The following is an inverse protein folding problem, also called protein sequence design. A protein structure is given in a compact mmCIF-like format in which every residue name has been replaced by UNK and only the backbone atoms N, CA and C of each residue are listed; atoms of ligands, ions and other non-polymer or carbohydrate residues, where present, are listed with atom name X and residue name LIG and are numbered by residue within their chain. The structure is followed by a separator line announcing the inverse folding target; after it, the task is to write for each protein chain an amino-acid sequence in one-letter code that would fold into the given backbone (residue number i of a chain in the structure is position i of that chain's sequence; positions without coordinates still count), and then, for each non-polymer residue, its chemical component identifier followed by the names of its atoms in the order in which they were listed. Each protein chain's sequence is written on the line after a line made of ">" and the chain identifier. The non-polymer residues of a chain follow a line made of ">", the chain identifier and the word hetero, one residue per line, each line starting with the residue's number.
data_IF_566944914034
#
_entry.id   IF_566944914034
#
_cell.length_a   1.000
_cell.length_b   1.000
_cell.length_c   1.000
_cell.angle_alpha   90.00
_cell.angle_beta   90.00
_cell.angle_gamma   90.00
#
_symmetry.space_group_name_H-M   'P 1'
#
loop_
_entity.id
_entity.type
_entity.pdbx_description
1 polymer ?
#
# COMPACT_ATOMS: atom_id res chain seq x y z
N UNK A 1 12.59 58.92 -36.62
CA UNK A 1 13.83 59.30 -36.49
C UNK A 1 13.85 58.77 -34.99
N UNK A 2 14.93 58.00 -34.71
CA UNK A 2 15.49 58.20 -33.33
C UNK A 2 15.14 56.71 -32.31
N UNK A 3 16.15 56.17 -32.41
CA UNK A 3 16.80 55.17 -30.94
C UNK A 3 15.49 53.62 -30.53
N UNK A 4 16.47 52.77 -31.14
CA UNK A 4 17.25 52.07 -30.39
C UNK A 4 17.16 51.66 -29.18
N UNK A 5 16.52 50.59 -28.43
CA UNK A 5 16.67 49.84 -27.71
C UNK A 5 16.30 48.52 -27.85
N UNK A 6 16.53 47.55 -28.38
CA UNK A 6 16.46 45.97 -28.56
C UNK A 6 17.63 45.57 -28.70
N UNK A 7 18.20 45.62 -27.46
CA UNK A 7 19.20 44.54 -27.37
C UNK A 7 20.43 44.63 -25.57
N UNK A 8 18.94 44.77 -24.54
CA UNK A 8 18.95 44.65 -23.23
C UNK A 8 18.53 43.69 -22.31
N UNK A 9 17.11 43.57 -22.93
CA UNK A 9 16.94 42.25 -21.81
C UNK A 9 17.27 40.88 -22.53
N UNK A 10 17.30 40.38 -23.81
CA UNK A 10 17.31 39.29 -24.00
C UNK A 10 18.65 38.41 -23.78
N UNK A 11 19.75 38.99 -23.23
CA UNK A 11 21.10 38.94 -22.88
C UNK A 11 21.06 38.38 -21.78
N UNK A 12 19.87 39.07 -20.60
CA UNK A 12 19.48 38.24 -19.62
C UNK A 12 18.88 37.05 -19.29
N UNK A 13 18.83 36.32 -20.45
CA UNK A 13 18.48 34.95 -20.68
C UNK A 13 19.25 33.87 -21.69
N UNK A 14 20.62 34.27 -21.38
CA UNK A 14 21.59 33.39 -22.25
C UNK A 14 23.14 33.31 -21.25
N UNK A 15 23.12 34.18 -19.90
CA UNK A 15 24.41 33.89 -19.31
C UNK A 15 24.21 33.40 -17.59
N UNK A 16 23.27 32.33 -17.55
CA UNK A 16 23.15 31.73 -16.76
C UNK A 16 23.15 29.91 -16.86
N UNK A 17 24.16 29.94 -18.08
CA UNK A 17 24.75 28.31 -17.93
C UNK A 17 25.98 28.30 -16.88
N UNK A 18 25.92 27.24 -16.28
CA UNK A 18 27.03 27.09 -15.17
C UNK A 18 27.14 26.59 -13.97
N UNK A 19 26.56 25.39 -14.16
CA UNK A 19 25.93 24.38 -12.81
C UNK A 19 25.44 23.00 -12.62
N UNK A 20 26.22 22.64 -13.51
CA UNK A 20 26.21 21.16 -13.89
C UNK A 20 26.84 20.30 -12.16
N UNK A 21 25.88 20.45 -11.33
CA UNK A 21 26.11 19.32 -10.21
C UNK A 21 25.85 17.81 -10.91
N UNK A 22 26.95 17.25 -11.29
CA UNK A 22 26.79 16.14 -11.45
C UNK A 22 26.15 14.93 -10.69
N UNK A 23 24.91 14.89 -10.18
CA UNK A 23 24.10 14.65 -9.03
C UNK A 23 24.21 12.95 -9.44
N UNK A 24 25.03 12.30 -8.45
CA UNK A 24 25.49 10.93 -8.35
C UNK A 24 24.70 10.02 -8.92
N UNK A 25 25.14 8.89 -10.11
CA UNK A 25 24.16 8.46 -10.45
C UNK A 25 24.07 6.83 -8.95
N UNK A 26 22.49 6.44 -9.06
CA UNK A 26 22.75 5.83 -7.96
C UNK A 26 23.07 4.24 -8.58
N UNK A 27 24.05 4.22 -8.28
CA UNK A 27 24.70 3.34 -7.54
C UNK A 27 23.85 2.08 -7.09
N UNK A 28 23.56 1.22 -8.20
CA UNK A 28 23.29 -0.44 -8.17
C UNK A 28 23.69 -0.94 -7.04
N UNK A 29 23.52 -0.77 -6.17
CA UNK A 29 24.34 -1.67 -5.00
C UNK A 29 24.02 -2.84 -4.69
N UNK A 30 24.47 -3.80 -5.29
CA UNK A 30 24.12 -5.19 -5.22
C UNK A 30 23.73 -5.63 -4.30
N UNK A 31 22.43 -6.59 -4.50
CA UNK A 31 21.19 -7.02 -3.76
C UNK A 31 21.77 -7.88 -2.71
N UNK A 32 22.95 -8.22 -2.54
CA UNK A 32 23.89 -9.08 -1.33
C UNK A 32 24.84 -7.62 -0.34
N UNK A 33 24.80 -6.95 -1.23
CA UNK A 33 25.00 -5.40 -0.40
C UNK A 33 23.79 -4.65 0.40
N UNK A 34 22.39 -4.47 -0.34
CA UNK A 34 21.91 -4.41 0.43
C UNK A 34 20.33 -5.06 1.01
N UNK A 35 20.84 -6.74 1.19
CA UNK A 35 20.81 -7.27 2.20
C UNK A 35 21.65 -7.63 3.30
N UNK A 36 23.12 -7.35 3.64
CA UNK A 36 23.80 -7.12 4.06
C UNK A 36 23.61 -5.86 5.38
N UNK A 37 23.24 -4.95 4.19
CA UNK A 37 23.27 -3.20 5.51
C UNK A 37 21.75 -4.02 6.10
N UNK A 38 20.92 -4.54 5.69
CA UNK A 38 19.46 -4.57 6.53
C UNK A 38 19.71 -5.42 7.47
N UNK A 39 20.57 -6.45 7.06
CA UNK A 39 21.61 -7.90 8.90
C UNK A 39 22.23 -6.44 9.50
N UNK A 40 22.65 -6.03 8.84
CA UNK A 40 23.34 -5.36 9.94
C UNK A 40 22.83 -4.22 10.72
N UNK A 41 21.84 -3.64 10.62
CA UNK A 41 20.45 -2.86 11.09
C UNK A 41 21.02 -1.27 10.50
N UNK A 42 21.19 -1.14 9.38
CA UNK A 42 21.52 -0.02 8.97
C UNK A 42 20.73 0.92 8.84
N UNK A 43 20.53 2.24 10.02
CA UNK A 43 19.57 3.32 10.30
C UNK A 43 18.48 4.10 9.05
N UNK A 44 19.86 3.94 7.61
CA UNK A 44 18.99 4.98 6.58
C UNK A 44 18.29 4.22 5.96
N UNK A 45 18.78 2.94 5.47
CA UNK A 45 17.97 2.03 4.71
C UNK A 45 16.54 1.72 5.39
N UNK A 46 16.34 1.41 6.84
CA UNK A 46 15.44 0.64 7.62
C UNK A 46 14.32 2.53 7.63
N UNK A 47 14.61 3.51 7.52
CA UNK A 47 13.89 4.55 7.08
C UNK A 47 13.36 4.49 5.86
N UNK A 48 13.84 4.28 4.69
CA UNK A 48 13.36 4.14 3.30
C UNK A 48 12.81 3.50 3.30
N UNK A 49 13.00 2.58 4.10
CA UNK A 49 11.43 1.37 3.99
C UNK A 49 10.72 0.40 5.09
N UNK A 50 11.07 1.57 5.62
CA UNK A 50 10.04 1.66 6.93
C UNK A 50 8.59 0.94 6.79
N UNK A 51 7.33 1.17 5.74
CA UNK A 51 6.55 0.74 5.38
C UNK A 51 6.87 -0.64 5.21
N UNK A 52 7.71 -1.39 3.90
CA UNK A 52 7.51 -2.13 3.82
C UNK A 52 8.13 -3.48 4.98
N UNK A 53 8.62 -3.16 5.57
CA UNK A 53 9.17 -3.59 6.68
C UNK A 53 8.12 -3.96 7.28
N UNK A 54 7.94 -3.09 8.14
CA UNK A 54 6.57 -3.14 8.64
C UNK A 54 5.54 -3.91 8.13
N UNK A 55 4.80 -4.13 6.60
CA UNK A 55 3.91 -4.73 6.18
C UNK A 55 4.58 -6.36 6.14
N UNK A 56 5.94 -6.67 6.04
CA UNK A 56 6.78 -8.06 6.00
C UNK A 56 6.75 -8.33 7.50
N UNK A 57 7.00 -7.81 7.99
CA UNK A 57 6.52 -8.23 9.80
C UNK A 57 5.11 -8.83 10.17
N UNK A 58 4.46 -7.83 9.94
CA UNK A 58 2.68 -8.13 9.91
C UNK A 58 2.38 -9.61 9.35
N UNK A 59 3.13 -9.55 7.92
CA UNK A 59 2.76 -10.94 7.00
C UNK A 59 3.63 -12.01 7.86
N UNK A 60 4.39 -11.87 8.37
CA UNK A 60 5.63 -12.94 8.59
C UNK A 60 4.79 -13.10 10.04
N UNK A 61 4.23 -12.38 11.15
CA UNK A 61 3.61 -12.54 12.13
C UNK A 61 2.51 -13.71 11.82
N UNK A 62 1.74 -13.48 10.63
CA UNK A 62 0.22 -14.26 10.56
C UNK A 62 0.85 -15.27 10.19
N UNK A 63 2.09 -15.66 8.99
CA UNK A 63 2.43 -17.01 8.97
C UNK A 63 2.94 -17.72 9.82
N UNK A 64 3.58 -16.90 10.57
CA UNK A 64 4.32 -17.69 12.19
C UNK A 64 3.35 -18.66 12.79
N UNK A 65 2.27 -17.66 13.02
CA UNK A 65 1.15 -17.90 13.95
C UNK A 65 -0.12 -19.05 13.52
N UNK A 66 -0.25 -19.00 11.84
CA UNK A 66 -0.86 -20.43 11.27
C UNK A 66 -0.10 -21.60 11.37
N UNK A 67 1.51 -21.14 11.11
CA UNK A 67 2.74 -22.53 11.06
C UNK A 67 2.59 -23.00 12.42
N UNK A 68 2.62 -22.52 13.46
CA UNK A 68 2.28 -22.62 14.98
C UNK A 68 1.12 -23.32 15.06
N UNK A 69 -0.15 -23.01 14.83
CA UNK A 69 -1.51 -23.45 14.81
C UNK A 69 -1.69 -24.74 14.36
N UNK A 70 -0.89 -24.65 12.82
CA UNK A 70 -1.26 -25.98 12.06
C UNK A 70 0.02 -27.44 12.27
N UNK A 71 1.17 -26.93 12.52
CA UNK A 71 1.82 -27.91 12.71
C UNK A 71 2.70 -28.12 14.19
N UNK A 72 1.70 -27.24 14.98
CA UNK A 72 2.47 -27.48 16.88
C UNK A 72 1.00 -27.62 17.14
N UNK A 73 1.32 -28.92 18.24
CA UNK A 73 0.05 -28.98 18.85
C UNK A 73 0.09 -28.18 20.20
N UNK A 74 0.18 -26.94 20.28
CA UNK A 74 0.80 -26.48 21.34
C UNK A 74 -0.75 -25.77 22.13
N UNK A 75 -1.50 -25.67 20.71
CA UNK A 75 -3.06 -25.73 21.18
C UNK A 75 -3.64 -27.09 21.64
N UNK A 76 -4.37 -26.87 22.17
CA UNK A 76 -5.12 -28.16 22.58
C UNK A 76 -6.31 -28.90 21.88
N UNK A 77 -6.58 -29.90 21.49
CA UNK A 77 -7.87 -30.23 20.32
C UNK A 77 -9.43 -29.34 21.10
N UNK A 78 -9.70 -29.25 20.19
CA UNK A 78 -11.02 -28.71 21.01
C UNK A 78 -12.32 -29.95 20.37
N UNK A 79 -13.17 -29.81 21.36
CA UNK A 79 -13.91 -31.00 20.84
C UNK A 79 -15.53 -29.96 20.24
N UNK A 80 -15.23 -30.43 18.84
CA UNK A 80 -16.89 -30.12 18.27
C UNK A 80 -17.86 -29.58 19.13
N UNK A 81 -18.19 -28.94 19.32
CA UNK A 81 -19.62 -28.46 19.93
C UNK A 81 -20.59 -27.87 19.34
N UNK A 82 -21.52 -28.05 18.55
CA UNK A 82 -22.62 -27.47 18.12
C UNK A 82 -23.51 -27.09 18.63
N UNK A 83 -23.96 -25.63 18.75
CA UNK A 83 -25.52 -25.04 19.16
C UNK A 83 -26.03 -24.81 17.87
N UNK A 84 -27.29 -24.91 17.85
CA UNK A 84 -28.13 -23.99 17.02
C UNK A 84 -28.54 -22.83 17.28
N UNK A 85 -28.55 -23.08 18.88
CA UNK A 85 -29.42 -21.19 18.89
C UNK A 85 -28.16 -20.12 19.46
N UNK A 86 -26.98 -20.75 19.81
CA UNK A 86 -26.01 -20.19 19.95
C UNK A 86 -25.27 -18.99 18.48
N UNK A 87 -25.50 -20.43 17.37
CA UNK A 87 -25.10 -20.23 16.10
C UNK A 87 -26.38 -19.12 15.44
N UNK A 88 -27.50 -19.81 15.71
CA UNK A 88 -28.52 -18.51 15.07
C UNK A 88 -28.78 -17.11 16.04
N UNK A 89 -27.95 -16.86 17.36
CA UNK A 89 -28.09 -15.73 17.62
C UNK A 89 -26.97 -15.26 17.29
N UNK A 90 -25.55 -15.85 17.06
CA UNK A 90 -23.96 -15.18 16.37
C UNK A 90 -24.37 -14.67 14.90
N UNK A 91 -25.30 -15.52 14.40
CA UNK A 91 -26.21 -14.83 12.92
C UNK A 91 -26.52 -13.97 12.58
N UNK A 92 -28.08 -13.48 13.47
CA UNK A 92 -28.58 -12.32 13.74
C UNK A 92 -27.98 -10.78 13.97
N UNK A 93 -27.18 -11.43 15.11
CA UNK A 93 -26.18 -9.91 15.45
C UNK A 93 -25.46 -9.73 14.29
N UNK A 94 -24.77 -10.68 13.81
CA UNK A 94 -24.01 -10.62 12.22
C UNK A 94 -25.07 -9.56 11.27
N UNK A 95 -26.06 -10.35 11.15
CA UNK A 95 -26.90 -9.32 10.57
C UNK A 95 -27.03 -8.27 10.79
N UNK A 96 -27.41 -7.78 11.87
CA UNK A 96 -27.80 -6.48 12.53
C UNK A 96 -26.62 -5.64 12.40
N UNK A 97 -25.31 -5.84 12.84
CA UNK A 97 -24.53 -5.14 12.81
C UNK A 97 -23.52 -4.83 11.11
N UNK A 98 -24.07 -5.64 10.22
CA UNK A 98 -23.88 -5.71 8.68
C UNK A 98 -24.87 -4.59 8.22
N UNK A 99 -26.41 -4.66 8.67
CA UNK A 99 -27.58 -3.86 8.37
C UNK A 99 -27.04 -2.21 8.60
N UNK A 100 -26.42 -2.19 10.17
CA UNK A 100 -26.08 -0.93 10.88
C UNK A 100 -24.88 -0.30 9.86
N UNK A 101 -23.77 -1.20 9.52
CA UNK A 101 -22.99 -0.91 8.33
C UNK A 101 -23.41 -0.49 7.50
N UNK A 102 -24.08 -1.03 6.93
CA UNK A 102 -24.15 -1.21 5.52
C UNK A 102 -25.75 -0.21 5.26
N UNK A 103 -26.45 0.33 5.76
CA UNK A 103 -27.45 1.36 5.79
C UNK A 103 -26.14 2.84 6.19
N UNK A 104 -25.04 3.06 6.04
CA UNK A 104 -24.27 3.93 6.27
C UNK A 104 -24.17 4.37 4.93
N UNK A 105 -24.89 5.41 4.39
CA UNK A 105 -25.08 5.53 2.99
C UNK A 105 -23.56 6.87 2.92
N UNK A 106 -22.84 5.94 1.91
CA UNK A 106 -21.34 6.77 1.47
C UNK A 106 -21.79 7.69 0.59
N UNK A 107 -21.87 9.10 1.04
CA UNK A 107 -22.30 10.23 0.07
C UNK A 107 -20.49 10.29 -0.52
N UNK A 108 -19.52 9.16 -0.52
CA UNK A 108 -18.33 10.01 -1.34
C UNK A 108 -17.96 10.13 -2.33
N UNK A 109 -17.71 11.15 -2.94
CA UNK A 109 -17.24 11.02 -4.12
C UNK A 109 -15.63 10.31 -3.63
N UNK A 110 -15.46 9.64 -5.00
CA UNK A 110 -14.13 9.06 -4.68
C UNK A 110 -12.53 9.76 -4.50
N UNK A 111 -12.19 10.26 -4.22
CA UNK A 111 -10.70 11.20 -3.10
C UNK A 111 -9.96 11.01 -4.44
N UNK A 112 -9.76 9.84 -5.03
CA UNK A 112 -8.68 9.89 -6.33
C UNK A 112 -9.60 10.48 -7.63
N UNK A 113 -10.56 10.22 -7.62
CA UNK A 113 -11.08 10.43 -9.15
C UNK A 113 -12.57 11.86 -9.03
N UNK A 114 -12.75 12.34 -8.27
CA UNK A 114 -14.23 13.02 -8.33
C UNK A 114 -15.43 12.43 -8.74
N UNK A 115 -15.57 10.99 -9.56
CA UNK A 115 -16.77 10.50 -9.67
C UNK A 115 -17.24 9.92 -8.24
N UNK A 116 -18.47 10.04 -8.33
CA UNK A 116 -19.63 8.74 -7.62
C UNK A 116 -18.94 7.45 -7.14
N UNK A 117 -18.64 6.77 -6.00
CA UNK A 117 -18.15 6.01 -6.11
C UNK A 117 -19.49 5.01 -6.76
N UNK A 118 -19.13 4.32 -7.68
CA UNK A 118 -20.28 3.26 -8.35
C UNK A 118 -20.07 2.25 -7.81
N UNK A 119 -20.96 1.53 -6.86
CA UNK A 119 -20.53 0.38 -6.06
C UNK A 119 -20.26 -1.08 -6.38
N UNK A 120 -20.22 -1.01 -7.60
CA UNK A 120 -18.96 -2.08 -8.48
C UNK A 120 -18.54 -1.50 -8.97
N UNK A 121 -16.74 -1.99 -9.03
CA UNK A 121 -15.81 -1.83 -9.83
C UNK A 121 -16.18 -2.50 -11.12
N UNK A 122 -16.81 -2.43 -11.80
CA UNK A 122 -17.18 -3.24 -13.19
C UNK A 122 -16.04 -3.81 -13.74
N UNK A 123 -15.06 -2.87 -13.95
CA UNK A 123 -13.65 -2.83 -14.65
C UNK A 123 -12.68 -3.85 -14.17
N UNK A 124 -12.46 -4.26 -12.65
CA UNK A 124 -12.30 -4.89 -11.90
C UNK A 124 -12.65 -6.58 -12.04
N UNK A 125 -14.11 -6.63 -12.11
CA UNK A 125 -14.73 -7.71 -12.25
C UNK A 125 -14.37 -8.61 -13.51
N UNK A 126 -14.32 -7.34 -14.37
CA UNK A 126 -14.34 -8.12 -15.70
C UNK A 126 -12.39 -8.45 -15.98
N UNK A 127 -11.26 -7.62 -15.43
CA UNK A 127 -10.21 -8.16 -15.27
C UNK A 127 -10.08 -9.38 -14.50
N UNK A 128 -10.66 -10.14 -13.56
CA UNK A 128 -10.82 -11.14 -12.85
C UNK A 128 -11.37 -12.18 -13.94
N UNK A 129 -12.85 -12.12 -14.53
CA UNK A 129 -12.88 -12.89 -15.48
C UNK A 129 -12.00 -13.03 -16.39
N UNK A 130 -11.16 -12.05 -17.43
CA UNK A 130 -9.92 -12.45 -18.13
C UNK A 130 -8.74 -13.55 -17.62
N UNK A 131 -8.68 -13.67 -15.75
CA UNK A 131 -7.52 -14.55 -15.45
C UNK A 131 -8.23 -15.52 -15.25
N UNK A 132 -9.34 -16.24 -15.21
CA UNK A 132 -9.62 -17.26 -15.22
C UNK A 132 -10.11 -18.06 -16.13
N UNK A 133 -9.92 -17.39 -17.52
CA UNK A 133 -10.05 -17.96 -18.85
C UNK A 133 -8.22 -18.35 -19.56
#
# INVERSE_FOLDING_TARGET
>A
MDSSSNKGEDQTMLLEEGGQVAGAKPVYASFTSQMLRLFCMDQILLLEHRVTLRAISELGGHLLYFYICDRTNIFGESEKNYSRDLFLFLYFLLIIVAAITSFKVHQDKSTFTGKSILYLNRHQTEEWKGWMQ
#
